data_IF_603593114964
#
_entry.id   IF_603593114964
#
_cell.length_a   1.000
_cell.length_b   1.000
_cell.length_c   1.000
_cell.angle_alpha   90.00
_cell.angle_beta   90.00
_cell.angle_gamma   90.00
#
_symmetry.space_group_name_H-M   'P 1'
#
loop_
_entity.id
_entity.type
_entity.pdbx_description
1 polymer ?
#
# COMPACT_ATOMS: atom_id res chain seq x y z
N UNK A 1 21.15 -9.47 4.24
CA UNK A 1 19.91 -9.04 4.95
C UNK A 1 18.70 -8.42 4.70
N UNK A 2 17.67 -9.41 5.61
CA UNK A 2 16.43 -9.50 4.74
C UNK A 2 15.70 -8.12 5.60
N UNK A 3 15.70 -7.28 4.87
CA UNK A 3 15.37 -5.77 5.60
C UNK A 3 13.70 -6.39 5.91
N UNK A 4 12.94 -6.04 6.73
CA UNK A 4 11.85 -6.11 7.13
C UNK A 4 10.72 -5.62 6.64
N UNK A 5 10.18 -5.94 5.57
CA UNK A 5 9.27 -5.05 3.96
C UNK A 5 8.07 -5.41 4.34
N UNK A 6 7.21 -4.17 4.10
CA UNK A 6 5.31 -4.40 3.74
C UNK A 6 5.21 -4.62 2.92
N UNK A 7 4.95 -6.17 2.47
CA UNK A 7 4.92 -6.29 0.50
C UNK A 7 3.25 -6.77 0.61
N UNK A 8 2.35 -6.86 1.99
CA UNK A 8 1.17 -7.08 1.78
C UNK A 8 0.16 -6.52 2.82
N UNK A 9 -1.04 -6.98 2.73
CA UNK A 9 -2.32 -6.72 3.67
C UNK A 9 -1.98 -7.90 4.76
N UNK A 10 -1.60 -8.28 5.79
CA UNK A 10 -1.52 -9.58 6.21
C UNK A 10 -3.10 -10.22 6.81
N UNK A 11 -4.09 -9.29 7.14
CA UNK A 11 -5.68 -9.18 7.68
C UNK A 11 -6.42 -10.20 6.69
N UNK A 12 -6.12 -10.31 5.20
CA UNK A 12 -6.81 -9.99 4.23
C UNK A 12 -5.80 -11.19 3.10
N UNK A 13 -4.51 -11.39 2.90
CA UNK A 13 -3.60 -11.91 2.73
C UNK A 13 -3.33 -11.28 1.09
N UNK A 14 -3.50 -10.06 1.19
CA UNK A 14 -3.09 -9.56 -0.36
C UNK A 14 -1.76 -8.35 -0.57
N UNK A 15 -1.71 -9.04 -1.44
CA UNK A 15 0.00 -8.14 -2.43
C UNK A 15 -0.20 -7.24 -2.71
N UNK A 16 0.54 -5.83 -2.30
CA UNK A 16 0.73 -4.68 -2.82
C UNK A 16 1.19 -4.71 -4.47
N UNK A 17 1.95 -5.66 -5.15
CA UNK A 17 2.21 -6.52 -6.36
C UNK A 17 0.81 -6.58 -7.02
N UNK A 18 -0.32 -7.27 -6.61
CA UNK A 18 -1.51 -7.55 -6.91
C UNK A 18 -2.45 -6.48 -7.32
N UNK A 19 -2.30 -5.58 -6.02
CA UNK A 19 -2.85 -3.80 -6.00
C UNK A 19 -2.14 -2.97 -7.33
N UNK A 20 -0.45 -3.13 -7.18
CA UNK A 20 -0.36 -2.45 -8.25
C UNK A 20 -0.97 -2.66 -10.05
N UNK A 21 -0.48 -4.05 -9.74
CA UNK A 21 -1.49 -4.56 -11.48
C UNK A 21 -2.92 -4.34 -11.52
N UNK A 22 -3.41 -3.98 -10.45
CA UNK A 22 -4.81 -3.69 -10.68
C UNK A 22 -4.81 -1.95 -11.20
N UNK A 23 -4.44 -1.72 -10.40
CA UNK A 23 -4.01 -0.14 -10.73
C UNK A 23 -3.39 0.03 -12.15
N UNK A 24 -2.26 -0.33 -12.24
CA UNK A 24 -2.24 -0.16 -14.15
C UNK A 24 -3.03 -0.83 -14.71
N UNK A 25 -3.83 -1.53 -14.52
CA UNK A 25 -4.77 -2.16 -15.50
C UNK A 25 -6.08 -1.22 -15.43
N UNK A 26 -6.85 -0.79 -14.64
CA UNK A 26 -7.77 -0.08 -14.49
C UNK A 26 -8.26 1.39 -13.99
N UNK A 27 -6.65 1.83 -14.03
CA UNK A 27 -6.48 3.24 -13.26
C UNK A 27 -6.99 3.27 -11.61
N UNK A 28 -7.33 2.29 -11.12
CA UNK A 28 -8.23 2.05 -9.83
C UNK A 28 -7.53 2.66 -8.59
N UNK A 29 -8.01 3.68 -7.89
CA UNK A 29 -7.29 4.39 -6.42
C UNK A 29 -7.55 3.38 -5.61
N UNK A 30 -6.70 3.48 -4.62
CA UNK A 30 -6.87 3.04 -2.99
C UNK A 30 -8.33 2.79 -2.51
N UNK A 31 -9.29 4.06 -3.14
CA UNK A 31 -11.00 3.60 -2.54
C UNK A 31 -11.25 2.02 -3.54
N UNK A 32 -11.09 2.12 -4.57
CA UNK A 32 -11.93 1.05 -5.37
C UNK A 32 -10.83 -0.29 -5.29
N UNK A 33 -9.64 -0.15 -5.00
CA UNK A 33 -8.43 -1.41 -4.67
C UNK A 33 -9.18 -2.03 -3.33
N UNK A 34 -9.49 -1.35 -1.92
CA UNK A 34 -9.72 -1.36 -1.08
C UNK A 34 -11.19 -1.76 -1.01
N UNK A 35 -12.26 -1.36 -2.29
CA UNK A 35 -13.23 -1.95 -2.08
C UNK A 35 -13.64 -4.05 -2.89
N UNK A 36 -12.46 -3.91 -3.97
CA UNK A 36 -11.97 -4.99 -4.64
C UNK A 36 -11.86 -5.91 -3.47
N UNK A 37 -10.62 -5.60 -2.84
CA UNK A 37 -9.82 -6.19 -2.05
C UNK A 37 -9.95 -6.67 -0.42
N UNK A 38 -11.19 -5.90 -0.09
CA UNK A 38 -10.70 -5.42 1.15
C UNK A 38 -9.55 -5.29 2.13
N UNK A 39 -8.98 -4.61 1.29
CA UNK A 39 -7.61 -4.07 1.91
C UNK A 39 -7.53 -3.13 2.68
N UNK A 40 -7.55 -2.92 4.10
CA UNK A 40 -6.78 -1.82 4.98
C UNK A 40 -8.83 -1.51 5.90
N UNK A 41 -9.62 -2.74 5.68
CA UNK A 41 -10.79 -2.47 6.17
C UNK A 41 -10.56 -3.25 7.72
N UNK A 42 -9.96 -4.48 7.58
CA UNK A 42 -9.13 -5.54 8.93
C UNK A 42 -8.32 -4.07 10.27
N UNK A 43 -7.03 -4.50 9.94
CA UNK A 43 -6.16 -3.64 11.16
C UNK A 43 -5.88 -1.97 10.94
N UNK A 44 -5.96 -2.03 9.24
CA UNK A 44 -5.48 -0.08 8.49
C UNK A 44 -4.28 -0.38 8.63
N UNK A 45 -3.31 -1.08 9.72
CA UNK A 45 -1.94 -0.62 9.17
C UNK A 45 -1.42 -0.33 7.80
N UNK A 46 -2.15 -1.18 6.66
CA UNK A 46 -1.76 -1.64 5.23
C UNK A 46 -1.74 -0.22 4.57
N UNK A 47 -3.40 0.44 4.85
CA UNK A 47 -3.60 1.85 4.67
C UNK A 47 -2.69 2.76 3.39
N UNK A 48 -1.91 3.28 4.84
CA UNK A 48 -0.72 4.56 4.46
C UNK A 48 0.42 3.73 3.25
N UNK A 49 0.23 2.41 3.89
CA UNK A 49 1.27 1.75 2.69
C UNK A 49 1.29 1.82 1.41
N UNK A 50 -0.24 0.99 1.22
CA UNK A 50 -1.00 0.99 -0.05
C UNK A 50 -0.93 2.43 -0.70
N UNK A 51 -1.12 3.37 -0.12
CA UNK A 51 -1.30 4.56 -0.69
C UNK A 51 0.29 4.94 -1.14
N UNK A 52 1.20 4.88 -0.56
CA UNK A 52 2.43 4.89 -1.09
C UNK A 52 3.56 4.19 -2.24
N UNK A 53 2.76 3.13 -1.98
CA UNK A 53 3.01 1.68 -3.21
C UNK A 53 2.39 2.48 -4.56
N UNK A 54 1.02 2.53 -4.39
CA UNK A 54 0.45 3.54 -5.44
C UNK A 54 0.87 4.41 -6.13
N UNK A 55 1.18 5.43 -5.29
CA UNK A 55 1.98 6.66 -5.24
C UNK A 55 3.48 6.56 -5.94
N UNK A 56 4.41 5.54 -5.64
CA UNK A 56 5.84 5.29 -5.92
C UNK A 56 5.67 4.26 -7.37
N UNK A 57 5.10 3.25 -7.19
CA UNK A 57 5.11 2.51 -8.05
C UNK A 57 5.78 1.13 -7.76
N UNK A 58 5.74 1.17 -6.10
CA UNK A 58 6.63 -0.29 -5.54
C UNK A 58 5.79 -0.94 -4.67
N UNK A 59 5.66 -2.27 -4.86
CA UNK A 59 5.27 -3.27 -4.05
C UNK A 59 5.70 -3.69 -2.75
N UNK A 60 7.13 -3.49 -2.41
CA UNK A 60 7.88 -3.52 -1.45
C UNK A 60 8.57 -2.10 -0.72
N UNK A 61 7.55 -2.36 0.59
CA UNK A 61 8.74 -0.33 1.25
C UNK A 61 8.72 -1.12 2.49
N UNK A 62 9.48 -0.55 2.79
CA UNK A 62 10.58 -0.36 4.35
C UNK A 62 8.95 -0.72 5.45
N UNK A 63 9.26 -1.24 6.55
CA UNK A 63 8.76 -0.67 7.52
C UNK A 63 9.49 0.27 8.11
N UNK A 64 8.40 1.66 8.29
CA UNK A 64 9.07 2.96 8.75
C UNK A 64 7.83 3.28 9.79
N UNK A 65 8.44 4.05 10.35
CA UNK A 65 7.64 5.00 11.30
C UNK A 65 6.38 5.55 10.68
N UNK A 66 4.93 5.46 10.77
CA UNK A 66 3.83 6.34 10.83
C UNK A 66 4.43 7.80 10.40
N UNK A 67 5.25 8.76 11.18
CA UNK A 67 5.54 9.85 11.15
C UNK A 67 6.26 10.24 9.47
N UNK A 68 7.06 9.18 8.99
CA UNK A 68 7.58 9.01 8.14
C UNK A 68 7.17 8.93 7.11
N UNK A 69 5.96 7.85 6.97
CA UNK A 69 5.41 7.53 6.10
C UNK A 69 4.17 8.56 5.13
N UNK A 70 3.88 9.47 6.57
CA UNK A 70 3.23 10.77 6.28
C UNK A 70 3.81 11.56 5.58
N UNK A 71 4.98 11.83 5.88
CA UNK A 71 5.76 12.54 5.02
C UNK A 71 5.93 12.20 3.72
N UNK A 72 6.18 11.09 3.30
CA UNK A 72 6.22 10.71 2.00
C UNK A 72 5.32 10.77 1.49
N UNK A 73 4.18 10.17 1.99
CA UNK A 73 2.80 10.86 1.10
C UNK A 73 2.20 12.34 1.49
N UNK A 74 3.10 12.91 2.10
CA UNK A 74 2.91 14.29 1.46
C UNK A 74 3.99 15.43 1.13
N UNK A 75 4.85 14.59 0.43
CA UNK A 75 5.68 15.52 -0.11
C UNK A 75 5.78 15.33 -1.97
N UNK A 76 4.29 15.69 -2.05
CA UNK A 76 4.02 15.95 -3.44
C UNK A 76 2.70 16.88 -3.55
N UNK A 77 3.86 18.73 -3.09
CA UNK A 77 3.52 19.62 -3.75
C UNK A 77 4.74 20.24 -4.44
#
# INVERSE_FOLDING_TARGET
MALMCVDRCVCHDVRFSTLLAMHRKTGAGFDELSAQTKCGTGCGMCRDYIRLAIKTGRDRLPVMHPDTLRRELGRGE
#
